data_IF_932457470931
#
_entry.id   IF_932457470931
#
_cell.length_a   1.000
_cell.length_b   1.000
_cell.length_c   1.000
_cell.angle_alpha   90.00
_cell.angle_beta   90.00
_cell.angle_gamma   90.00
#
_symmetry.space_group_name_H-M   'P 1'
#
loop_
_entity.id
_entity.type
_entity.pdbx_description
1 polymer ?
#
# COMPACT_ATOMS: atom_id res chain seq x y z
N UNK A 1 -7.13 -27.70 -14.17
CA UNK A 1 -5.85 -26.31 -13.90
C UNK A 1 -4.45 -26.43 -14.55
N UNK A 2 -4.39 -26.88 -15.27
CA UNK A 2 -2.65 -26.60 -16.15
C UNK A 2 -3.15 -26.06 -17.72
N UNK A 3 -4.61 -25.83 -17.44
CA UNK A 3 -5.05 -24.75 -19.43
C UNK A 3 -4.47 -23.70 -19.32
N UNK A 4 -4.69 -22.83 -17.83
CA UNK A 4 -4.99 -21.79 -17.77
C UNK A 4 -3.55 -21.00 -17.38
N UNK A 5 -2.24 -21.81 -17.28
CA UNK A 5 -1.05 -20.78 -17.20
C UNK A 5 -0.79 -20.38 -18.19
N UNK A 6 -1.03 -21.20 -19.61
CA UNK A 6 -0.27 -21.28 -20.71
C UNK A 6 -0.93 -19.88 -21.37
N UNK A 7 -2.07 -19.78 -21.19
CA UNK A 7 -3.12 -18.52 -21.38
C UNK A 7 -1.99 -17.11 -21.20
N UNK A 8 -1.93 -17.18 -19.70
CA UNK A 8 -1.42 -15.99 -19.07
C UNK A 8 0.44 -15.30 -19.87
N UNK A 9 0.71 -16.71 -20.30
CA UNK A 9 2.15 -16.64 -20.43
C UNK A 9 1.81 -16.43 -22.05
N UNK A 10 0.97 -16.26 -22.98
CA UNK A 10 1.19 -15.79 -24.05
C UNK A 10 0.88 -14.59 -24.81
N UNK A 11 0.32 -14.03 -22.94
CA UNK A 11 -0.60 -12.07 -23.27
C UNK A 11 0.78 -11.45 -22.33
N UNK A 12 1.73 -11.84 -22.52
CA UNK A 12 3.08 -11.31 -21.78
C UNK A 12 4.27 -10.91 -22.87
N UNK A 13 3.84 -11.79 -23.94
CA UNK A 13 5.04 -11.76 -25.24
C UNK A 13 5.03 -10.92 -26.46
N UNK A 14 3.82 -10.32 -26.00
CA UNK A 14 2.70 -9.40 -26.83
C UNK A 14 2.68 -8.10 -26.96
N UNK A 15 3.44 -8.06 -25.63
CA UNK A 15 3.61 -6.23 -25.45
C UNK A 15 4.83 -5.94 -25.54
N UNK A 16 6.11 -6.91 -25.80
CA UNK A 16 7.56 -6.69 -25.52
C UNK A 16 7.55 -6.43 -27.03
N UNK A 17 6.86 -7.28 -27.85
CA UNK A 17 7.01 -6.39 -29.26
C UNK A 17 6.90 -5.15 -29.95
N UNK A 18 5.73 -4.53 -28.96
CA UNK A 18 5.32 -2.95 -29.70
C UNK A 18 6.04 -1.71 -28.92
N UNK A 19 7.11 -2.16 -28.47
CA UNK A 19 8.11 -1.16 -27.68
C UNK A 19 9.22 -1.00 -28.24
N UNK A 20 10.05 -0.95 -29.35
CA UNK A 20 10.79 -0.40 -30.18
C UNK A 20 10.90 0.09 -31.40
N UNK A 21 11.57 1.16 -32.05
CA UNK A 21 11.78 1.76 -33.10
C UNK A 21 10.69 2.41 -33.85
N UNK A 22 10.43 3.93 -33.25
CA UNK A 22 10.67 4.61 -34.16
C UNK A 22 12.11 5.56 -34.68
N UNK A 23 11.96 5.53 -36.53
CA UNK A 23 13.21 5.98 -37.37
C UNK A 23 14.62 4.84 -37.59
N UNK A 24 14.39 4.88 -38.76
CA UNK A 24 14.61 5.18 -40.43
C UNK A 24 14.09 5.11 -41.13
N UNK A 25 14.36 5.76 -42.24
CA UNK A 25 13.82 5.91 -43.65
C UNK A 25 14.92 5.59 -44.21
N UNK A 26 14.56 4.76 -45.48
CA UNK A 26 15.55 4.90 -46.60
C UNK A 26 15.10 3.24 -47.34
N UNK A 27 14.76 3.58 -48.20
CA UNK A 27 14.62 2.46 -49.64
C UNK A 27 15.17 1.35 -49.37
N UNK A 28 13.89 0.32 -50.37
CA UNK A 28 13.92 -0.67 -51.04
C UNK A 28 15.27 -1.96 -51.52
N UNK A 29 14.51 -3.45 -52.02
CA UNK A 29 13.84 -3.73 -52.60
C UNK A 29 13.38 -4.69 -52.28
N UNK A 30 12.15 -5.42 -52.92
CA UNK A 30 11.75 -7.07 -52.80
C UNK A 30 13.03 -7.81 -53.37
N UNK A 31 13.03 -8.96 -52.35
CA UNK A 31 13.19 -10.20 -53.40
C UNK A 31 12.67 -11.29 -52.57
N UNK A 32 11.86 -12.77 -53.34
CA UNK A 32 10.98 -13.83 -53.07
C UNK A 32 12.28 -14.89 -52.99
N UNK A 33 12.88 -15.61 -51.81
CA UNK A 33 13.48 -16.70 -51.78
C UNK A 33 12.69 -17.47 -50.84
N UNK A 34 12.38 -18.89 -51.12
CA UNK A 34 12.18 -19.87 -50.35
C UNK A 34 13.36 -20.74 -50.15
N UNK A 35 13.23 -21.36 -48.78
CA UNK A 35 14.21 -22.40 -47.92
C UNK A 35 13.65 -22.92 -46.82
N UNK A 36 13.75 -24.16 -46.99
CA UNK A 36 13.29 -25.41 -45.80
C UNK A 36 14.72 -25.62 -45.29
N UNK A 37 14.73 -24.94 -44.02
CA UNK A 37 16.04 -24.86 -43.34
C UNK A 37 15.91 -24.87 -41.80
N UNK A 38 16.48 -25.90 -41.39
CA UNK A 38 16.78 -25.80 -39.36
C UNK A 38 18.06 -24.83 -39.41
N UNK A 39 17.70 -24.07 -38.22
CA UNK A 39 18.98 -23.55 -38.02
C UNK A 39 19.67 -23.68 -37.17
N UNK A 40 20.74 -24.75 -36.98
CA UNK A 40 21.61 -25.20 -36.09
C UNK A 40 22.22 -23.88 -35.22
N UNK A 41 22.49 -23.95 -33.94
CA UNK A 41 23.07 -23.09 -33.18
C UNK A 41 24.19 -23.76 -32.47
N UNK A 42 25.80 -23.67 -32.89
CA UNK A 42 26.80 -24.41 -32.17
C UNK A 42 27.41 -23.68 -30.68
N UNK A 43 27.41 -24.03 -29.87
CA UNK A 43 27.42 -23.93 -28.70
C UNK A 43 28.83 -24.00 -28.28
N UNK A 44 30.12 -23.48 -28.20
CA UNK A 44 31.27 -24.14 -27.87
C UNK A 44 31.40 -24.53 -26.42
N UNK A 45 32.09 -25.52 -26.80
CA UNK A 45 32.36 -26.71 -25.69
C UNK A 45 33.29 -25.75 -24.55
N UNK A 46 32.77 -25.58 -23.62
CA UNK A 46 33.76 -25.29 -21.70
C UNK A 46 33.82 -26.92 -21.17
N UNK A 47 34.81 -27.06 -21.45
CA UNK A 47 35.77 -28.30 -20.29
C UNK A 47 35.21 -27.75 -19.04
N UNK A 48 34.52 -28.61 -18.56
CA UNK A 48 34.66 -28.47 -16.98
C UNK A 48 35.58 -29.83 -16.54
N UNK A 49 36.81 -29.67 -15.71
CA UNK A 49 38.02 -30.23 -15.10
C UNK A 49 36.73 -31.50 -14.40
N UNK A 50 36.79 -32.78 -14.73
CA UNK A 50 36.25 -33.74 -13.55
C UNK A 50 37.08 -33.79 -12.27
N UNK A 51 36.50 -33.61 -10.97
CA UNK A 51 36.54 -33.63 -9.94
C UNK A 51 35.95 -34.47 -9.40
N UNK A 52 37.00 -35.98 -9.39
CA UNK A 52 36.69 -37.32 -9.04
C UNK A 52 36.27 -36.52 -7.59
N UNK A 53 34.59 -36.92 -6.53
CA UNK A 53 35.13 -37.09 -5.36
C UNK A 53 34.54 -38.89 -5.33
N UNK A 54 35.47 -39.39 -4.71
CA UNK A 54 35.47 -40.80 -4.35
C UNK A 54 34.68 -40.77 -2.96
N UNK A 55 33.26 -41.39 -2.86
CA UNK A 55 32.32 -41.25 -1.73
C UNK A 55 32.56 -42.62 -1.46
N UNK A 56 33.54 -43.19 -1.77
CA UNK A 56 33.71 -44.62 -1.01
C UNK A 56 35.28 -44.58 0.01
N UNK A 57 35.76 -43.57 -0.02
CA UNK A 57 36.44 -43.51 1.18
C UNK A 57 36.06 -43.61 2.41
N UNK A 58 34.55 -42.56 3.10
CA UNK A 58 34.37 -42.32 4.28
C UNK A 58 33.65 -43.25 4.73
N UNK A 59 34.13 -44.08 5.63
CA UNK A 59 33.64 -45.49 6.05
C UNK A 59 33.49 -45.67 7.80
N UNK A 60 33.08 -44.30 8.31
CA UNK A 60 33.37 -43.97 9.68
C UNK A 60 32.10 -45.02 10.55
N UNK A 61 32.56 -46.03 10.72
CA UNK A 61 31.68 -47.07 11.53
C UNK A 61 31.73 -46.91 13.31
N UNK A 62 31.33 -45.54 13.89
CA UNK A 62 31.12 -46.19 15.03
C UNK A 62 29.97 -46.73 15.80
N UNK A 63 30.89 -47.95 16.03
CA UNK A 63 30.24 -48.76 16.80
C UNK A 63 30.58 -48.12 19.01
N UNK A 64 29.17 -47.48 19.26
CA UNK A 64 29.95 -47.38 20.64
C UNK A 64 29.01 -48.38 21.39
N UNK A 65 29.91 -49.11 21.90
CA UNK A 65 29.46 -50.16 23.14
C UNK A 65 29.77 -49.19 24.98
N UNK A 66 27.64 -48.80 24.87
CA UNK A 66 27.48 -48.93 26.14
C UNK A 66 27.37 -50.26 27.09
N UNK A 67 28.79 -49.97 28.04
CA UNK A 67 28.80 -50.91 29.46
C UNK A 67 28.04 -50.37 30.02
N UNK A 68 26.78 -50.87 30.48
CA UNK A 68 25.58 -50.13 31.96
C UNK A 68 26.33 -51.12 32.67
N UNK A 69 27.38 -50.53 33.71
CA UNK A 69 26.72 -51.04 34.88
C UNK A 69 25.78 -50.92 36.00
N UNK A 70 24.74 -51.86 35.88
CA UNK A 70 23.53 -52.05 36.82
C UNK A 70 23.43 -51.97 37.81
N UNK A 71 24.41 -52.44 38.52
CA UNK A 71 24.70 -52.61 39.91
C UNK A 71 24.69 -51.18 40.39
N UNK A 72 25.28 -50.38 39.87
CA UNK A 72 25.92 -48.80 40.09
C UNK A 72 24.87 -47.73 39.98
N UNK A 73 23.69 -48.81 39.00
CA UNK A 73 22.54 -47.79 38.98
C UNK A 73 21.65 -47.74 39.95
N UNK A 74 21.33 -49.37 40.44
CA UNK A 74 20.64 -49.68 41.80
C UNK A 74 20.86 -48.98 42.84
N UNK A 75 22.67 -49.01 43.13
CA UNK A 75 23.05 -48.46 44.32
C UNK A 75 22.32 -46.49 44.20
N UNK A 76 23.03 -46.12 43.13
CA UNK A 76 22.26 -44.52 43.12
C UNK A 76 20.84 -44.18 42.93
N UNK A 77 20.00 -45.26 42.86
CA UNK A 77 18.69 -44.79 43.23
C UNK A 77 17.98 -45.46 44.30
N UNK A 78 19.02 -46.29 45.26
CA UNK A 78 18.23 -46.44 46.60
C UNK A 78 19.31 -45.19 47.54
N UNK A 79 20.39 -44.71 47.41
CA UNK A 79 20.44 -43.40 47.71
C UNK A 79 19.69 -42.23 47.14
N UNK A 80 19.36 -42.35 46.30
CA UNK A 80 18.43 -41.36 46.06
C UNK A 80 16.57 -40.87 46.79
N UNK A 81 16.16 -42.07 46.98
CA UNK A 81 15.57 -42.44 47.48
C UNK A 81 15.10 -42.25 49.27
N UNK A 82 16.46 -42.63 49.44
CA UNK A 82 17.22 -42.56 51.23
C UNK A 82 17.17 -40.94 51.55
N UNK A 83 17.77 -40.32 50.22
CA UNK A 83 18.29 -38.45 50.62
C UNK A 83 16.80 -37.84 50.24
N UNK A 84 15.46 -38.47 50.97
CA UNK A 84 14.83 -36.80 51.76
C UNK A 84 14.25 -36.31 50.28
N UNK A 85 13.28 -36.85 49.74
CA UNK A 85 12.49 -35.73 49.14
C UNK A 85 11.12 -36.02 49.72
N UNK A 86 10.95 -34.89 51.15
CA UNK A 86 9.85 -34.58 51.84
C UNK A 86 9.39 -33.37 51.01
N UNK A 87 9.68 -32.70 50.18
CA UNK A 87 9.23 -30.82 50.28
C UNK A 87 8.93 -30.90 48.91
N UNK A 88 8.48 -32.49 47.75
CA UNK A 88 7.99 -31.85 46.33
C UNK A 88 5.96 -31.25 46.25
N UNK A 89 5.64 -31.70 47.26
CA UNK A 89 4.11 -31.06 47.39
C UNK A 89 4.47 -29.40 47.73
N UNK A 90 5.67 -29.09 48.54
CA UNK A 90 5.81 -27.32 48.73
C UNK A 90 6.49 -26.98 48.52
N UNK A 91 7.16 -27.97 47.62
CA UNK A 91 8.04 -26.64 45.87
C UNK A 91 6.78 -26.75 44.74
N UNK A 92 5.77 -27.64 44.57
CA UNK A 92 4.57 -27.26 43.78
C UNK A 92 4.15 -26.24 44.12
N UNK A 93 3.73 -26.35 45.49
CA UNK A 93 3.08 -24.43 46.24
C UNK A 93 3.70 -23.82 45.92
N UNK A 94 5.44 -23.60 46.49
CA UNK A 94 6.40 -22.20 45.75
C UNK A 94 6.05 -21.94 44.78
N UNK A 95 6.14 -23.12 43.47
CA UNK A 95 6.22 -22.45 42.58
C UNK A 95 4.60 -22.03 41.86
N UNK A 96 3.66 -22.68 42.11
CA UNK A 96 2.52 -22.17 41.49
C UNK A 96 1.70 -20.61 42.37
N UNK A 97 2.32 -20.44 44.19
CA UNK A 97 2.50 -19.15 44.46
C UNK A 97 3.00 -17.81 43.60
N UNK A 98 4.97 -18.56 43.30
CA UNK A 98 5.04 -17.84 42.09
C UNK A 98 4.43 -17.34 41.23
N UNK A 99 3.81 -18.13 40.66
CA UNK A 99 3.37 -18.24 39.48
C UNK A 99 2.37 -17.00 39.24
N UNK A 100 1.41 -16.99 40.14
CA UNK A 100 -0.19 -16.40 40.47
C UNK A 100 0.87 -14.71 41.00
N UNK A 101 2.07 -14.65 41.72
CA UNK A 101 2.52 -13.56 42.08
C UNK A 101 3.06 -12.89 40.71
N UNK A 102 3.84 -13.25 40.01
CA UNK A 102 4.77 -13.04 38.67
C UNK A 102 3.50 -12.90 37.81
N UNK A 103 2.40 -13.25 37.55
CA UNK A 103 1.35 -12.88 36.94
C UNK A 103 0.58 -11.45 37.24
N UNK A 104 0.85 -11.26 38.73
CA UNK A 104 0.08 -9.99 39.48
C UNK A 104 1.02 -8.59 39.01
N UNK A 105 2.35 -9.05 39.51
CA UNK A 105 3.36 -8.25 38.79
C UNK A 105 3.07 -7.64 37.68
N UNK A 106 3.41 -9.06 36.14
CA UNK A 106 3.13 -8.84 35.24
C UNK A 106 1.91 -7.92 35.00
N UNK A 107 0.95 -7.93 35.54
CA UNK A 107 -0.61 -7.00 35.61
C UNK A 107 0.06 -5.35 36.03
N UNK A 108 0.79 -5.25 36.98
CA UNK A 108 0.97 -4.50 37.63
C UNK A 108 2.10 -3.94 36.89
N UNK A 109 2.95 -3.95 36.25
CA UNK A 109 3.54 -3.62 35.21
C UNK A 109 3.14 -3.08 33.71
N UNK A 110 2.05 -3.61 33.35
CA UNK A 110 1.42 -3.32 32.21
C UNK A 110 0.39 -2.01 32.44
N UNK A 111 0.35 -2.03 34.05
CA UNK A 111 -0.85 -0.27 34.12
C UNK A 111 0.53 0.72 34.45
N UNK A 112 1.86 0.20 34.68
CA UNK A 112 2.61 1.59 35.40
C UNK A 112 4.03 2.22 34.28
N UNK A 113 3.56 1.59 32.42
CA UNK A 113 4.21 1.77 31.80
C UNK A 113 3.13 2.23 30.69
N UNK A 114 3.92 3.45 30.17
CA UNK A 114 3.46 4.43 29.48
C UNK A 114 3.91 4.11 28.22
N UNK A 115 3.86 2.56 27.46
CA UNK A 115 4.24 2.03 26.29
C UNK A 115 3.46 1.50 25.69
N UNK A 116 2.08 1.98 25.15
CA UNK A 116 1.07 1.69 24.23
C UNK A 116 1.52 1.92 23.12
N UNK A 117 3.01 2.40 22.72
CA UNK A 117 3.72 2.44 21.32
C UNK A 117 4.33 1.74 21.04
N UNK A 118 4.72 0.72 21.49
CA UNK A 118 5.56 -0.59 21.56
C UNK A 118 4.87 -1.95 20.93
N UNK A 119 3.73 -1.94 21.06
CA UNK A 119 2.77 -3.01 20.53
C UNK A 119 2.43 -2.90 19.28
N UNK A 120 2.32 -1.66 18.57
CA UNK A 120 1.65 -1.93 17.21
C UNK A 120 2.83 -1.86 16.14
N UNK A 121 3.87 -2.29 16.56
CA UNK A 121 5.23 -2.80 15.58
C UNK A 121 5.34 -4.68 16.00
N UNK A 122 4.59 -5.07 16.62
CA UNK A 122 4.13 -6.71 16.53
C UNK A 122 3.69 -6.87 14.69
N UNK A 123 5.55 -7.72 14.39
CA UNK A 123 5.21 -8.09 12.65
C UNK A 123 4.32 -9.41 12.82
N UNK A 124 3.32 -9.35 11.70
CA UNK A 124 2.18 -9.97 10.99
C UNK A 124 3.30 -10.82 10.48
N UNK A 125 4.48 -11.14 10.34
CA UNK A 125 5.62 -11.97 9.49
C UNK A 125 5.86 -13.17 10.72
N UNK A 126 5.52 -14.08 10.34
CA UNK A 126 6.28 -15.27 11.10
C UNK A 126 7.51 -15.21 11.45
N UNK A 127 7.51 -14.94 12.68
CA UNK A 127 8.90 -13.98 12.88
C UNK A 127 10.18 -14.96 12.84
N UNK A 128 10.96 -14.38 12.12
CA UNK A 128 12.11 -14.56 11.97
C UNK A 128 12.97 -14.04 13.14
N UNK A 129 13.99 -14.30 13.65
CA UNK A 129 15.08 -13.27 14.74
C UNK A 129 16.46 -13.20 13.16
N UNK A 130 16.65 -12.48 13.31
CA UNK A 130 17.66 -11.16 12.48
C UNK A 130 18.73 -11.94 13.08
N UNK A 131 19.58 -12.74 11.81
CA UNK A 131 20.86 -13.36 12.15
C UNK A 131 22.11 -12.81 12.80
N UNK A 132 22.04 -11.29 12.84
CA UNK A 132 22.94 -10.36 12.85
C UNK A 132 22.13 -9.52 13.12
N UNK A 133 22.94 -8.23 13.99
CA UNK A 133 22.45 -6.87 13.79
C UNK A 133 23.29 -5.79 14.12
N UNK A 134 23.13 -5.10 13.27
CA UNK A 134 24.34 -3.72 13.35
C UNK A 134 23.54 -2.44 13.94
N UNK A 135 23.85 -1.52 14.56
CA UNK A 135 23.64 -0.53 15.56
C UNK A 135 24.25 0.89 14.98
N UNK A 136 24.16 1.79 14.21
CA UNK A 136 24.79 2.81 14.08
C UNK A 136 23.92 4.34 14.43
N UNK A 137 24.97 5.17 14.98
CA UNK A 137 24.03 6.38 15.39
C UNK A 137 24.72 7.88 14.70
N UNK A 138 23.93 8.41 13.96
CA UNK A 138 24.74 10.20 13.45
C UNK A 138 24.10 11.00 13.96
N UNK A 139 24.93 11.96 13.55
CA UNK A 139 24.66 13.31 14.39
C UNK A 139 24.88 14.16 13.12
N UNK A 140 23.96 15.74 13.67
CA UNK A 140 23.86 16.45 12.84
C UNK A 140 23.63 16.41 11.15
N UNK A 141 22.36 15.56 11.25
CA UNK A 141 21.82 15.09 9.87
C UNK A 141 20.38 15.97 9.73
N UNK A 142 20.29 16.32 8.49
CA UNK A 142 19.22 17.28 8.23
C UNK A 142 18.23 16.85 7.21
N UNK A 143 18.93 15.67 6.31
CA UNK A 143 18.19 14.88 5.10
C UNK A 143 18.86 13.25 5.62
N UNK A 144 17.54 12.16 5.21
CA UNK A 144 18.05 10.89 4.80
C UNK A 144 17.30 10.18 3.63
N UNK A 145 18.66 9.76 2.96
CA UNK A 145 18.05 9.47 2.00
C UNK A 145 18.07 7.90 1.99
N UNK A 146 16.83 7.05 1.28
CA UNK A 146 16.94 5.44 1.83
C UNK A 146 16.90 5.03 0.23
N UNK A 147 17.42 4.41 -0.02
CA UNK A 147 17.43 3.55 -1.42
C UNK A 147 17.58 1.84 -0.62
N UNK A 148 16.38 1.22 -1.13
CA UNK A 148 16.13 0.06 -0.13
C UNK A 148 14.98 -0.74 -1.22
N UNK A 149 16.16 -1.85 -1.83
CA UNK A 149 15.67 -2.89 -2.71
C UNK A 149 14.37 -4.01 -2.00
N UNK A 150 15.22 -4.53 -1.46
CA UNK A 150 14.35 -5.79 -0.37
C UNK A 150 14.58 -6.30 0.91
N UNK A 151 13.13 -6.02 1.36
CA UNK A 151 13.33 -6.27 3.02
C UNK A 151 12.06 -4.93 3.61
N UNK A 152 12.33 -4.41 4.96
CA UNK A 152 11.36 -3.46 5.59
C UNK A 152 11.83 -2.19 5.83
N UNK A 153 11.58 -1.20 5.95
CA UNK A 153 11.89 0.04 6.66
C UNK A 153 10.48 0.45 7.60
N UNK A 154 11.15 0.64 8.79
CA UNK A 154 10.68 0.85 9.97
C UNK A 154 10.96 2.17 10.57
N UNK A 155 10.33 3.22 10.23
CA UNK A 155 10.42 4.81 10.52
C UNK A 155 10.16 4.69 11.81
N UNK A 156 10.15 5.59 12.76
CA UNK A 156 9.79 6.06 14.23
C UNK A 156 10.54 7.44 14.33
N UNK A 157 9.54 8.83 14.88
CA UNK A 157 10.15 9.73 14.91
C UNK A 157 10.85 9.48 16.66
N UNK A 158 11.66 10.30 16.88
CA UNK A 158 12.64 10.37 17.58
C UNK A 158 12.87 12.15 18.67
N UNK A 159 12.61 12.28 19.87
CA UNK A 159 13.46 13.23 20.67
C UNK A 159 14.62 13.51 20.82
N UNK A 160 15.21 12.34 20.07
CA UNK A 160 16.60 12.33 20.27
C UNK A 160 17.28 13.43 19.39
N UNK A 161 18.28 13.87 19.36
CA UNK A 161 18.68 14.69 18.16
C UNK A 161 19.98 14.51 17.23
N UNK A 162 19.82 12.83 17.33
CA UNK A 162 20.75 11.67 16.97
C UNK A 162 19.78 11.22 15.97
N UNK A 163 20.26 10.77 14.72
CA UNK A 163 19.55 9.37 13.74
C UNK A 163 19.93 7.85 14.38
N UNK A 164 19.41 6.90 14.67
CA UNK A 164 19.87 6.03 15.16
C UNK A 164 19.04 4.72 14.03
N UNK A 165 20.02 4.00 13.63
CA UNK A 165 19.91 3.01 12.32
C UNK A 165 20.15 1.71 12.80
N UNK A 166 19.20 0.66 12.93
CA UNK A 166 19.26 -0.43 13.28
C UNK A 166 19.48 -1.35 11.64
N UNK A 167 19.92 -1.86 11.63
CA UNK A 167 20.41 -3.10 10.37
C UNK A 167 20.49 -4.82 10.73
N UNK A 168 18.91 -4.67 10.38
CA UNK A 168 18.73 -6.14 10.83
C UNK A 168 18.94 -7.12 9.69
N UNK A 169 19.94 -8.14 9.34
CA UNK A 169 20.33 -9.34 8.57
C UNK A 169 19.65 -10.25 8.80
N UNK A 170 19.17 -11.37 7.81
CA UNK A 170 17.86 -12.20 7.70
C UNK A 170 19.00 -13.60 7.05
N UNK A 171 20.22 -13.58 6.62
CA UNK A 171 21.26 -14.52 6.05
C UNK A 171 22.08 -14.34 6.85
N UNK A 172 22.62 -15.91 7.26
CA UNK A 172 24.17 -15.99 7.70
C UNK A 172 25.42 -16.38 6.83
N UNK A 173 24.99 -16.20 5.21
CA UNK A 173 25.53 -15.97 4.49
C UNK A 173 26.52 -14.34 3.99
N UNK A 174 27.82 -14.49 4.89
CA UNK A 174 28.57 -13.25 4.99
C UNK A 174 29.20 -12.67 3.71
N UNK A 175 28.30 -12.12 2.89
CA UNK A 175 28.28 -11.35 1.79
C UNK A 175 29.23 -10.39 2.26
N UNK A 176 29.65 -9.61 1.51
CA UNK A 176 30.35 -8.07 1.96
C UNK A 176 29.66 -7.14 1.69
N UNK A 177 28.84 -6.39 2.93
CA UNK A 177 28.40 -4.62 3.02
C UNK A 177 27.60 -4.85 2.05
N UNK A 178 26.60 -5.72 2.20
CA UNK A 178 24.91 -5.59 2.01
C UNK A 178 24.41 -3.95 1.88
N UNK A 179 24.80 -3.48 2.99
CA UNK A 179 24.39 -2.15 3.03
C UNK A 179 25.78 -1.06 3.05
N UNK A 180 25.32 -0.30 2.02
CA UNK A 180 26.48 1.14 2.21
C UNK A 180 26.12 2.49 2.91
N UNK A 181 26.40 2.74 3.66
CA UNK A 181 26.20 4.44 4.09
C UNK A 181 27.39 5.14 4.00
N UNK A 182 26.78 6.42 3.49
CA UNK A 182 27.45 7.44 3.48
C UNK A 182 27.11 8.54 4.31
N UNK A 183 27.92 9.35 4.79
CA UNK A 183 27.26 10.77 4.87
C UNK A 183 28.14 12.11 4.36
N UNK A 184 27.20 13.32 3.69
CA UNK A 184 28.04 14.41 3.40
C UNK A 184 27.35 15.97 3.67
N UNK A 185 27.60 16.37 3.92
CA UNK A 185 27.07 17.94 4.47
C UNK A 185 25.73 17.29 5.16
N UNK A 186 25.60 16.68 6.59
CA UNK A 186 24.58 16.45 7.00
C UNK A 186 23.10 15.74 5.90
N UNK A 187 23.90 15.34 4.89
CA UNK A 187 22.88 13.81 4.23
C UNK A 187 23.16 12.73 4.72
N UNK A 188 22.16 11.87 4.77
CA UNK A 188 23.10 10.43 5.22
C UNK A 188 21.92 9.70 4.12
N UNK A 189 22.68 9.08 3.67
CA UNK A 189 22.87 7.83 2.27
C UNK A 189 23.07 6.50 3.15
N UNK A 190 22.00 5.97 2.63
CA UNK A 190 21.50 4.17 3.06
C UNK A 190 20.88 3.59 1.46
N UNK A 191 21.99 2.69 1.23
CA UNK A 191 21.86 2.08 -0.03
C UNK A 191 22.08 0.18 0.07
N UNK A 192 20.82 0.13 0.61
CA UNK A 192 20.79 -1.56 0.41
C UNK A 192 20.62 -2.57 -0.51
N UNK A 193 21.58 -3.64 -0.98
CA UNK A 193 21.87 -4.76 -1.99
C UNK A 193 21.31 -5.84 -1.61
N UNK A 194 20.18 -6.08 -0.73
CA UNK A 194 19.29 -6.84 -0.55
C UNK A 194 18.63 -7.56 -1.56
N UNK A 195 18.41 -9.24 -1.50
CA UNK A 195 17.42 -9.83 -2.53
C UNK A 195 16.67 -10.60 -1.94
N UNK A 196 15.84 -11.15 -2.74
CA UNK A 196 14.42 -11.68 -2.00
C UNK A 196 14.93 -12.84 -1.57
N UNK A 197 15.86 -13.60 -1.47
CA UNK A 197 16.98 -14.38 -0.60
C UNK A 197 17.42 -13.99 1.01
N UNK A 198 18.00 -12.57 0.40
CA UNK A 198 18.82 -11.84 1.51
C UNK A 198 18.44 -11.18 2.05
N UNK A 199 16.57 -10.70 2.53
CA UNK A 199 16.39 -9.23 3.05
C UNK A 199 17.05 -8.74 4.45
N UNK A 200 16.48 -7.31 4.34
CA UNK A 200 17.38 -6.86 5.40
C UNK A 200 15.94 -5.85 5.88
N UNK A 201 16.01 -5.61 7.26
CA UNK A 201 15.29 -5.12 7.83
C UNK A 201 16.08 -3.46 8.48
N UNK A 202 15.58 -2.23 7.99
CA UNK A 202 16.02 -1.23 8.06
C UNK A 202 15.19 -0.51 9.27
N UNK A 203 15.76 -0.32 10.26
CA UNK A 203 14.73 0.42 12.18
C UNK A 203 15.40 1.22 11.65
N UNK A 204 14.82 2.55 11.64
CA UNK A 204 14.96 4.09 11.74
C UNK A 204 14.45 4.86 12.72
N UNK A 205 15.04 5.57 13.53
CA UNK A 205 15.00 6.27 14.62
C UNK A 205 15.01 7.71 14.38
N UNK A 206 14.12 8.50 14.03
CA UNK A 206 14.49 10.06 13.21
C UNK A 206 14.00 11.31 13.71
N UNK A 207 15.11 12.24 14.48
CA UNK A 207 14.66 13.35 14.65
C UNK A 207 13.35 14.30 14.46
N UNK A 208 12.66 15.39 14.88
CA UNK A 208 11.08 15.78 14.28
C UNK A 208 11.80 16.32 12.86
N UNK A 209 12.28 17.21 12.57
CA UNK A 209 13.08 17.82 11.41
C UNK A 209 13.91 17.49 10.62
N UNK A 210 13.98 16.08 10.49
CA UNK A 210 14.83 15.93 9.52
C UNK A 210 13.51 15.25 7.96
N UNK A 211 14.35 15.62 7.19
CA UNK A 211 13.43 15.17 5.74
C UNK A 211 14.10 14.12 5.60
N UNK A 212 12.97 12.95 4.99
CA UNK A 212 13.40 11.81 4.90
C UNK A 212 12.53 11.29 3.12
N UNK A 213 13.71 11.15 2.43
CA UNK A 213 13.21 10.30 0.94
C UNK A 213 13.53 8.75 1.20
N UNK A 214 12.63 8.40 0.37
CA UNK A 214 12.57 7.10 0.70
C UNK A 214 12.17 6.06 -0.85
N UNK A 215 13.30 5.54 -1.30
CA UNK A 215 12.50 4.71 -2.76
C UNK A 215 12.98 2.74 -2.27
N UNK A 216 11.78 2.27 -2.15
CA UNK A 216 11.50 1.05 -1.55
C UNK A 216 10.96 0.16 -2.97
N UNK A 217 11.46 -0.66 -3.14
CA UNK A 217 11.08 -1.44 -4.12
C UNK A 217 10.25 -2.65 -3.69
N UNK A 218 10.45 -3.70 -2.87
CA UNK A 218 9.90 -4.53 -2.52
C UNK A 218 10.34 -5.32 -0.49
N UNK A 219 9.15 -4.98 -0.44
CA UNK A 219 9.04 -4.61 0.99
C UNK A 219 7.66 -4.10 1.80
N UNK A 220 7.71 -3.79 2.85
CA UNK A 220 7.09 -2.46 3.43
C UNK A 220 7.96 -1.50 4.31
N UNK A 221 7.31 -0.03 3.92
CA UNK A 221 7.53 0.84 4.60
C UNK A 221 6.33 1.14 5.71
N UNK A 222 6.82 1.12 6.97
CA UNK A 222 5.82 1.42 8.22
C UNK A 222 6.53 2.25 9.34
N UNK A 223 5.36 3.91 9.25
CA UNK A 223 5.99 4.91 10.60
C UNK A 223 4.69 4.88 10.86
N UNK A 224 4.78 5.15 11.99
CA UNK A 224 3.73 6.20 12.83
C UNK A 224 3.34 7.71 12.74
N UNK A 225 3.48 8.81 13.76
CA UNK A 225 3.67 9.92 13.44
C UNK A 225 4.71 10.07 12.97
N UNK A 226 4.77 11.45 11.65
CA UNK A 226 5.92 11.81 11.24
C UNK A 226 5.75 13.40 10.92
N UNK A 227 6.63 14.42 11.77
CA UNK A 227 6.53 16.16 11.08
C UNK A 227 7.39 16.49 10.12
N UNK A 228 7.92 15.76 9.45
CA UNK A 228 9.10 16.64 8.23
C UNK A 228 8.83 15.94 7.36
N UNK A 229 9.23 16.63 6.27
CA UNK A 229 9.33 17.00 4.67
C UNK A 229 9.43 15.43 4.60
N UNK A 230 8.64 14.60 3.57
CA UNK A 230 8.40 13.23 3.46
C UNK A 230 8.22 13.27 1.94
N UNK A 231 8.91 12.31 1.35
CA UNK A 231 8.96 11.96 -0.10
C UNK A 231 8.75 9.98 -0.12
N UNK A 232 8.28 9.17 -0.83
CA UNK A 232 8.43 8.40 -1.15
C UNK A 232 7.84 7.42 -2.85
N UNK A 233 9.15 7.22 -3.36
CA UNK A 233 9.33 6.61 -4.69
C UNK A 233 8.78 4.77 -4.39
N UNK A 234 7.61 4.43 -3.95
CA UNK A 234 7.07 2.75 -4.17
C UNK A 234 7.37 2.21 -5.31
N UNK A 235 7.58 0.87 -5.26
CA UNK A 235 7.12 -0.16 -6.04
C UNK A 235 6.91 -1.60 -5.82
N UNK A 236 6.26 -2.76 -6.01
CA UNK A 236 5.58 -3.50 -5.58
C UNK A 236 5.91 -3.76 -3.56
N UNK A 237 5.43 -2.68 -3.34
CA UNK A 237 5.33 -2.54 -1.98
C UNK A 237 4.18 -2.05 -0.82
N UNK A 238 4.26 -2.66 0.10
CA UNK A 238 3.21 -1.61 1.40
C UNK A 238 3.85 -0.59 2.09
N UNK A 239 2.78 0.37 1.88
CA UNK A 239 3.21 1.61 2.79
C UNK A 239 2.02 2.10 3.54
N UNK A 240 2.77 1.79 4.90
CA UNK A 240 1.73 1.90 6.68
C UNK A 240 2.35 3.34 7.34
N UNK A 241 1.18 4.37 6.83
CA UNK A 241 1.57 5.33 7.94
C UNK A 241 0.06 5.52 8.94
N UNK A 242 0.66 6.08 10.39
CA UNK A 242 -0.67 6.92 11.27
C UNK A 242 -0.82 7.90 10.81
N UNK A 243 -0.07 8.73 11.18
CA UNK A 243 -0.18 10.42 10.90
C UNK A 243 0.91 10.79 10.05
N UNK A 244 0.33 12.26 8.97
CA UNK A 244 1.76 13.47 8.63
C UNK A 244 1.21 14.54 9.40
N UNK A 245 2.03 14.97 10.25
CA UNK A 245 1.53 16.44 11.19
C UNK A 245 2.56 17.36 10.43
N UNK A 246 1.65 18.85 9.87
CA UNK A 246 3.12 20.08 9.56
C UNK A 246 3.83 19.69 8.30
N UNK A 247 3.52 18.62 7.66
CA UNK A 247 4.16 18.26 6.15
C UNK A 247 3.40 17.69 5.65
N UNK A 248 3.36 17.95 3.68
CA UNK A 248 2.49 17.61 2.71
C UNK A 248 3.35 16.38 1.71
N UNK A 249 3.20 15.30 2.30
CA UNK A 249 4.12 14.32 1.84
C UNK A 249 3.65 14.11 0.36
N UNK A 250 4.77 13.61 -0.54
CA UNK A 250 4.69 13.61 -1.64
C UNK A 250 4.51 11.46 -2.22
N UNK A 251 4.18 10.81 -2.44
CA UNK A 251 3.99 9.54 -2.55
C UNK A 251 3.48 9.66 -4.16
N UNK A 252 4.45 8.39 -4.10
CA UNK A 252 4.84 7.71 -5.74
C UNK A 252 4.92 6.00 -5.54
N UNK A 253 3.37 5.64 -5.78
CA UNK A 253 3.79 4.61 -5.71
C UNK A 253 3.17 3.26 -6.55
N UNK A 254 3.87 2.54 -7.36
CA UNK A 254 3.62 1.20 -8.48
C UNK A 254 3.13 0.11 -7.94
N UNK A 255 2.12 -0.52 -8.10
CA UNK A 255 1.93 -2.04 -8.01
C UNK A 255 2.33 -2.31 -6.25
N UNK A 256 1.33 -1.12 -5.98
CA UNK A 256 1.59 -1.27 -4.31
C UNK A 256 0.57 -0.71 -3.36
N UNK A 257 0.50 -0.84 -2.24
CA UNK A 257 -0.79 -0.41 -1.25
C UNK A 257 0.20 0.66 -0.40
N UNK A 258 -1.21 1.42 -0.24
CA UNK A 258 -0.67 2.46 0.38
C UNK A 258 -1.92 2.67 1.52
N UNK A 259 -2.10 2.72 3.40
CA UNK A 259 -2.72 2.84 4.02
C UNK A 259 -1.87 4.21 4.71
N UNK A 260 -3.02 5.16 5.20
CA UNK A 260 -2.40 6.24 5.91
C UNK A 260 -3.62 6.92 6.52
N UNK A 261 -3.44 6.63 8.13
CA UNK A 261 -5.05 6.49 8.94
C UNK A 261 -5.38 8.53 9.26
N UNK A 262 -4.40 9.35 8.91
CA UNK A 262 -4.68 10.64 9.07
C UNK A 262 -3.26 11.47 8.52
N UNK A 263 -3.87 12.74 7.21
CA UNK A 263 -2.92 13.60 7.07
C UNK A 263 -3.52 14.57 6.95
N UNK A 264 -2.50 15.95 6.93
CA UNK A 264 -3.15 17.41 6.83
C UNK A 264 -3.36 17.47 4.80
N UNK A 265 -2.34 17.81 4.06
CA UNK A 265 -2.07 17.68 2.72
C UNK A 265 -1.94 16.56 1.99
N UNK A 266 -1.30 16.41 0.89
CA UNK A 266 -1.03 15.02 0.37
C UNK A 266 -1.04 15.31 -1.05
N UNK A 267 0.16 15.07 -2.04
CA UNK A 267 0.52 14.08 -3.36
C UNK A 267 0.49 13.38 -3.13
N UNK A 268 -0.38 12.30 -4.58
CA UNK A 268 -0.31 11.01 -4.60
C UNK A 268 -0.52 10.67 -6.19
N UNK A 269 0.64 9.97 -6.62
CA UNK A 269 0.99 9.52 -7.89
C UNK A 269 0.62 8.12 -7.94
N UNK A 270 -0.79 7.56 -8.38
CA UNK A 270 -0.63 6.07 -7.99
C UNK A 270 -0.97 5.30 -9.83
N UNK A 271 -0.27 3.77 -9.59
CA UNK A 271 -0.11 3.53 -10.61
C UNK A 271 -0.30 1.54 -10.25
N UNK A 272 -1.46 1.09 -10.88
CA UNK A 272 -1.79 -0.26 -10.25
C UNK A 272 -1.73 -0.62 -9.13
N UNK A 273 -2.37 0.28 -8.41
CA UNK A 273 -2.33 0.39 -6.62
C UNK A 273 -3.33 0.44 -5.72
N UNK A 274 -3.48 0.54 -4.51
CA UNK A 274 -4.76 0.22 -3.91
C UNK A 274 -4.26 1.34 -2.82
N UNK A 275 -5.24 2.71 -2.65
CA UNK A 275 -4.82 3.47 -1.51
C UNK A 275 -5.96 3.78 -0.48
N UNK A 276 -5.71 3.57 0.73
CA UNK A 276 -7.22 3.61 1.43
C UNK A 276 -6.23 5.29 3.44
N UNK A 277 -7.25 5.72 2.49
CA UNK A 277 -7.11 7.38 3.59
C UNK A 277 -7.94 7.33 4.51
N UNK A 278 -7.71 7.25 5.73
CA UNK A 278 -8.92 7.62 6.80
C UNK A 278 -9.50 9.13 6.90
N UNK A 279 -8.36 9.72 7.29
CA UNK A 279 -8.36 10.96 7.28
C UNK A 279 -7.79 12.32 6.26
N UNK A 280 -8.11 12.88 5.71
CA UNK A 280 -7.41 14.33 4.82
C UNK A 280 -8.10 15.46 4.91
N UNK A 281 -7.36 16.60 5.17
CA UNK A 281 -7.98 17.70 4.57
C UNK A 281 -7.77 18.00 2.72
N UNK A 282 -6.37 17.89 2.32
CA UNK A 282 -6.38 18.38 0.92
C UNK A 282 -5.50 16.81 0.26
N UNK A 283 -6.39 16.09 -0.97
CA UNK A 283 -5.64 14.94 -1.45
C UNK A 283 -5.31 15.86 -3.13
N UNK A 284 -4.48 16.28 -3.57
CA UNK A 284 -3.99 16.19 -5.25
C UNK A 284 -3.46 14.77 -5.35
N UNK A 285 -4.52 14.23 -6.31
CA UNK A 285 -4.10 12.82 -6.49
C UNK A 285 -3.96 13.14 -8.55
N UNK A 286 -3.06 11.61 -8.65
CA UNK A 286 -3.27 11.29 -10.24
C UNK A 286 -3.04 9.96 -10.24
N UNK A 287 -3.60 9.06 -10.24
CA UNK A 287 -4.09 7.98 -10.36
C UNK A 287 -3.95 7.01 -11.76
N UNK A 288 -3.62 6.56 -12.04
CA UNK A 288 -3.56 5.02 -13.06
C UNK A 288 -4.14 3.43 -13.32
N UNK A 289 -5.65 3.65 -13.04
CA UNK A 289 -6.11 1.90 -12.79
C UNK A 289 -5.83 1.90 -11.33
N UNK A 290 -5.92 2.83 -10.41
CA UNK A 290 -5.62 2.75 -8.62
C UNK A 290 -7.24 2.80 -8.28
N UNK A 291 -7.45 1.88 -6.89
CA UNK A 291 -8.58 2.04 -6.28
C UNK A 291 -8.21 3.17 -4.92
N UNK A 292 -8.85 3.88 -4.70
CA UNK A 292 -9.25 4.67 -3.62
C UNK A 292 -10.39 4.27 -3.07
N UNK A 293 -10.02 4.28 -1.29
CA UNK A 293 -11.35 4.15 0.01
C UNK A 293 -10.79 5.23 0.45
N UNK A 294 -11.56 6.37 0.20
CA UNK A 294 -10.99 7.37 1.62
C UNK A 294 -12.41 8.03 2.32
N UNK A 295 -12.31 8.09 3.65
CA UNK A 295 -13.07 7.72 4.83
C UNK A 295 -14.02 9.13 4.82
N UNK A 296 -12.89 9.82 5.33
CA UNK A 296 -13.06 11.28 5.49
C UNK A 296 -12.22 12.54 5.02
N UNK A 297 -12.99 12.87 3.93
CA UNK A 297 -12.13 14.03 2.96
C UNK A 297 -12.78 15.17 2.84
N UNK A 298 -11.48 16.43 3.11
CA UNK A 298 -12.24 18.23 2.54
C UNK A 298 -12.24 18.48 1.15
N UNK A 299 -10.77 18.19 0.15
CA UNK A 299 -10.70 18.30 -0.79
C UNK A 299 -10.29 17.71 -1.80
N UNK A 300 -10.97 16.72 -2.63
CA UNK A 300 -9.46 15.99 -3.54
C UNK A 300 -10.08 17.31 -5.17
N UNK A 301 -8.55 17.59 -5.28
CA UNK A 301 -8.06 17.77 -6.71
C UNK A 301 -7.15 16.71 -7.51
N UNK A 302 -7.95 15.98 -9.03
CA UNK A 302 -7.41 15.29 -9.89
C UNK A 302 -6.87 16.17 -10.74
N UNK A 303 -6.61 17.17 -10.64
CA UNK A 303 -6.55 18.33 -11.97
C UNK A 303 -5.06 17.70 -12.63
N UNK A 304 -4.19 16.87 -12.34
CA UNK A 304 -2.68 17.39 -12.69
C UNK A 304 -2.84 16.13 -14.23
N UNK A 305 -3.51 15.76 -14.26
CA UNK A 305 -3.92 14.24 -14.86
C UNK A 305 -4.90 13.76 -15.13
N UNK A 306 -5.49 12.97 -16.06
CA UNK A 306 -6.78 12.52 -16.28
C UNK A 306 -6.30 10.89 -15.82
N UNK A 307 -7.30 10.65 -14.54
CA UNK A 307 -7.31 9.79 -13.16
C UNK A 307 -8.18 8.46 -13.81
N UNK A 308 -7.35 7.05 -13.27
CA UNK A 308 -8.66 6.48 -13.62
C UNK A 308 -8.47 4.87 -12.46
N UNK A 309 -9.37 4.32 -12.59
CA UNK A 309 -9.85 3.27 -11.28
C UNK A 309 -10.75 3.92 -10.58
N UNK A 310 -11.19 3.30 -9.23
CA UNK A 310 -12.56 2.92 -8.72
C UNK A 310 -11.82 4.08 -7.53
N UNK A 311 -12.85 5.11 -7.17
CA UNK A 311 -13.22 5.74 -6.21
C UNK A 311 -14.42 5.48 -5.24
N UNK A 312 -14.01 5.30 -3.81
CA UNK A 312 -15.25 4.75 -2.74
C UNK A 312 -14.88 5.91 -1.67
N UNK A 313 -15.68 6.49 -1.46
CA UNK A 313 -15.76 8.16 -0.35
C UNK A 313 -16.77 8.17 0.42
N UNK A 314 -16.29 8.41 1.64
CA UNK A 314 -17.35 8.18 3.06
C UNK A 314 -17.79 9.70 2.61
N UNK A 315 -17.58 10.59 3.61
CA UNK A 315 -17.42 11.54 3.70
C UNK A 315 -16.53 13.08 2.61
N UNK A 316 -17.29 13.62 1.41
CA UNK A 316 -16.68 14.77 1.04
C UNK A 316 -16.91 16.13 1.18
N UNK A 317 -16.24 16.61 1.58
CA UNK A 317 -16.24 18.47 1.30
C UNK A 317 -16.55 18.72 -0.05
N UNK A 318 -15.11 18.74 -1.05
CA UNK A 318 -15.16 18.98 -2.30
C UNK A 318 -14.46 17.89 -3.45
N UNK A 319 -14.60 18.40 -4.97
CA UNK A 319 -13.96 17.49 -5.51
C UNK A 319 -14.01 18.49 -6.96
N UNK A 320 -12.76 19.04 -7.47
CA UNK A 320 -12.12 18.72 -8.69
C UNK A 320 -11.40 18.35 -9.68
N UNK A 321 -11.72 17.52 -10.84
CA UNK A 321 -10.50 16.85 -12.12
C UNK A 321 -11.42 15.98 -13.37
N UNK A 322 -10.55 15.79 -13.72
CA UNK A 322 -10.61 14.92 -14.62
C UNK A 322 -10.61 13.25 -14.43
N UNK A 323 -11.74 12.53 -14.75
CA UNK A 323 -11.78 10.83 -14.47
C UNK A 323 -12.01 10.04 -15.90
N UNK A 324 -11.13 9.62 -16.20
CA UNK A 324 -11.56 9.04 -17.52
C UNK A 324 -11.10 7.08 -17.10
N UNK A 325 -12.43 6.27 -17.50
CA UNK A 325 -12.10 4.89 -17.18
C UNK A 325 -12.06 4.98 -15.05
N UNK A 326 -12.84 5.74 -14.78
CA UNK A 326 -13.12 5.68 -13.48
C UNK A 326 -13.90 6.43 -12.53
N UNK A 327 -15.30 5.12 -12.01
CA UNK A 327 -16.11 5.33 -10.82
C UNK A 327 -15.86 6.01 -9.90
N UNK A 328 -16.75 6.70 -9.61
CA UNK A 328 -17.13 7.62 -8.40
C UNK A 328 -17.92 7.01 -7.56
N UNK A 329 -17.86 6.92 -6.30
CA UNK A 329 -19.27 6.60 -5.41
C UNK A 329 -18.73 7.52 -4.04
N UNK A 330 -19.69 8.13 -3.79
CA UNK A 330 -19.37 9.48 -2.38
C UNK A 330 -20.55 9.31 -1.69
N UNK A 331 -20.26 8.57 -0.52
CA UNK A 331 -21.59 8.83 0.44
C UNK A 331 -22.08 9.69 1.31
N UNK A 332 -21.33 11.07 0.97
CA UNK A 332 -22.09 12.20 1.77
C UNK A 332 -20.83 13.13 1.20
N UNK A 333 -21.80 13.97 0.31
CA UNK A 333 -21.14 15.18 -0.49
C UNK A 333 -21.61 16.84 0.31
N UNK A 334 -20.73 17.31 0.86
CA UNK A 334 -21.17 18.31 1.62
C UNK A 334 -20.89 19.41 1.11
N UNK A 335 -20.22 19.91 0.46
CA UNK A 335 -20.07 21.25 -0.45
C UNK A 335 -20.19 21.46 -1.92
N UNK A 336 -19.14 20.77 -2.58
CA UNK A 336 -19.15 20.76 -4.16
C UNK A 336 -18.51 19.72 -4.44
N UNK A 337 -18.59 19.46 -6.11
CA UNK A 337 -18.33 18.63 -6.81
C UNK A 337 -18.36 19.01 -8.48
N UNK A 338 -17.29 19.43 -8.90
CA UNK A 338 -17.41 19.65 -10.30
C UNK A 338 -16.05 19.15 -10.95
N UNK A 339 -16.35 17.94 -11.83
CA UNK A 339 -15.92 16.66 -12.33
C UNK A 339 -16.46 16.90 -13.86
N UNK A 340 -14.90 15.71 -15.00
CA UNK A 340 -15.08 15.68 -16.16
C UNK A 340 -15.28 14.16 -16.25
N UNK A 341 -16.12 13.48 -16.64
CA UNK A 341 -16.06 11.99 -16.49
C UNK A 341 -16.55 11.78 -18.26
N UNK A 342 -15.64 10.69 -18.42
CA UNK A 342 -15.83 9.74 -20.27
C UNK A 342 -15.65 8.37 -19.02
N UNK A 343 -16.65 7.58 -19.53
CA UNK A 343 -15.97 6.39 -19.25
C UNK A 343 -16.52 5.69 -17.46
N UNK A 344 -16.72 6.68 -16.93
CA UNK A 344 -16.69 6.76 -15.54
C UNK A 344 -18.16 7.34 -14.99
N UNK A 345 -18.50 6.25 -14.11
CA UNK A 345 -19.69 6.42 -13.90
C UNK A 345 -20.12 7.19 -12.33
N UNK A 346 -20.60 7.98 -11.88
CA UNK A 346 -20.45 9.12 -10.30
C UNK A 346 -22.03 8.54 -9.74
N UNK A 347 -21.39 8.54 -8.76
CA UNK A 347 -23.07 8.07 -7.63
C UNK A 347 -22.71 8.68 -6.45
N UNK A 348 -23.80 9.71 -6.48
CA UNK A 348 -23.80 10.08 -4.86
C UNK A 348 -24.84 9.81 -3.91
N UNK A 349 -24.61 9.38 -2.46
CA UNK A 349 -25.46 8.39 -1.71
C UNK A 349 -26.53 9.26 -0.96
N UNK A 350 -25.68 10.98 -1.17
CA UNK A 350 -26.49 11.71 -0.10
C UNK A 350 -25.68 13.06 -0.56
N UNK A 351 -26.79 14.47 -0.01
CA UNK A 351 -25.82 15.89 -0.27
C UNK A 351 -26.49 16.56 1.18
N UNK A 352 -25.30 17.72 1.33
CA UNK A 352 -25.90 18.45 2.20
C UNK A 352 -26.50 19.98 1.54
N UNK A 353 -27.25 20.11 2.38
CA UNK A 353 -27.52 21.45 2.05
C UNK A 353 -26.50 22.77 1.51
N UNK A 354 -27.25 23.37 0.98
CA UNK A 354 -25.95 24.48 -0.10
C UNK A 354 -24.48 23.65 -0.80
N UNK A 355 -24.93 22.25 -1.33
CA UNK A 355 -24.54 21.63 -1.91
C UNK A 355 -24.59 22.05 -3.62
N UNK A 356 -23.47 22.20 -4.33
CA UNK A 356 -22.96 22.87 -5.98
C UNK A 356 -22.24 21.58 -6.38
N UNK A 357 -23.42 21.09 -7.84
CA UNK A 357 -22.42 19.97 -8.20
C UNK A 357 -22.96 19.99 -9.81
N UNK A 358 -21.78 19.99 -10.66
CA UNK A 358 -21.07 19.91 -11.59
C UNK A 358 -20.25 18.64 -12.63
N UNK A 359 -21.43 18.13 -13.38
CA UNK A 359 -20.80 16.85 -13.53
C UNK A 359 -21.27 16.99 -15.38
N UNK A 360 -19.72 17.15 -15.91
CA UNK A 360 -19.81 16.87 -17.28
C UNK A 360 -19.18 15.88 -17.99
N UNK A 361 -20.17 14.52 -18.25
CA UNK A 361 -20.12 13.29 -18.37
C UNK A 361 -20.19 12.82 -19.83
N UNK A 362 -19.12 11.77 -20.79
CA UNK A 362 -19.38 11.16 -21.70
C UNK A 362 -19.41 9.82 -21.85
N UNK A 363 -20.54 9.19 -21.94
CA UNK A 363 -20.66 7.47 -21.60
C UNK A 363 -20.41 7.07 -19.76
N UNK A 364 -21.36 8.43 -19.33
CA UNK A 364 -20.54 8.49 -17.69
C UNK A 364 -22.38 8.51 -17.18
N UNK A 365 -22.77 7.57 -16.37
CA UNK A 365 -24.32 7.83 -15.75
C UNK A 365 -23.86 8.39 -14.37
N UNK A 366 -25.00 9.12 -14.21
CA UNK A 366 -25.14 10.27 -13.00
C UNK A 366 -26.22 9.76 -11.82
N UNK A 367 -26.08 9.00 -10.46
CA UNK A 367 -27.10 8.90 -9.73
C UNK A 367 -26.45 9.41 -8.80
N UNK A 368 -28.09 10.65 -8.78
CA UNK A 368 -27.90 11.41 -7.23
C UNK A 368 -29.28 10.87 -6.64
N UNK A 369 -28.83 10.90 -4.88
CA UNK A 369 -29.57 10.94 -3.86
C UNK A 369 -29.85 12.05 -3.25
N UNK A 370 -30.85 13.04 -3.72
CA UNK A 370 -31.31 14.14 -2.71
C UNK A 370 -31.92 13.96 -1.39
N UNK A 371 -31.54 13.98 0.07
CA UNK A 371 -32.22 13.88 1.32
C UNK A 371 -33.59 14.74 1.26
N UNK A 372 -34.59 14.51 1.69
CA UNK A 372 -36.22 15.21 2.20
C UNK A 372 -35.83 16.48 2.24
N UNK A 373 -35.05 16.26 3.49
CA UNK A 373 -34.80 17.92 4.18
C UNK A 373 -34.46 18.67 3.21
N UNK A 374 -33.47 18.49 1.95
CA UNK A 374 -32.94 19.41 1.05
C UNK A 374 -33.64 19.79 -0.08
N UNK A 375 -34.01 20.80 -0.22
CA UNK A 375 -34.35 21.21 -2.07
C UNK A 375 -33.36 21.76 -2.39
N UNK A 376 -33.46 21.71 -3.98
CA UNK A 376 -32.62 21.06 -4.91
C UNK A 376 -33.15 21.95 -6.22
N UNK A 377 -32.26 23.26 -6.55
CA UNK A 377 -32.72 23.26 -8.13
C UNK A 377 -31.87 22.39 -8.81
N UNK A 378 -32.18 22.22 -10.49
CA UNK A 378 -31.32 21.40 -10.92
C UNK A 378 -31.69 21.74 -12.60
N UNK A 379 -30.38 21.60 -13.45
CA UNK A 379 -30.11 21.75 -15.15
C UNK A 379 -29.29 20.83 -15.67
N UNK A 380 -30.18 19.83 -16.42
CA UNK A 380 -29.80 18.46 -16.99
C UNK A 380 -30.21 18.63 -18.53
N UNK A 381 -29.04 18.48 -19.16
CA UNK A 381 -28.63 18.51 -20.65
C UNK A 381 -28.11 17.46 -21.38
N UNK A 382 -28.96 15.98 -21.39
CA UNK A 382 -28.50 15.06 -22.29
C UNK A 382 -29.22 14.89 -23.85
N UNK A 383 -27.67 14.32 -24.42
CA UNK A 383 -27.66 13.88 -25.68
C UNK A 383 -28.19 12.20 -25.48
N UNK A 384 -28.59 12.03 -26.49
CA UNK A 384 -28.80 10.28 -26.32
C UNK A 384 -28.76 9.32 -25.10
N UNK A 385 -29.94 10.32 -23.90
CA UNK A 385 -30.06 9.78 -22.90
C UNK A 385 -31.12 10.25 -22.11
N UNK A 386 -31.27 9.77 -20.86
CA UNK A 386 -33.09 10.22 -20.16
C UNK A 386 -32.55 10.87 -18.39
N UNK A 387 -33.29 11.39 -17.93
CA UNK A 387 -33.34 11.85 -16.68
C UNK A 387 -34.80 11.48 -16.30
N UNK A 388 -34.24 10.51 -15.15
CA UNK A 388 -35.19 9.65 -14.19
C UNK A 388 -34.73 10.75 -13.03
N UNK A 389 -36.23 10.82 -13.01
CA UNK A 389 -36.69 11.83 -10.71
C UNK A 389 -37.48 10.80 -10.23
N UNK A 390 -37.19 10.16 -9.00
CA UNK A 390 -37.62 9.45 -8.06
C UNK A 390 -39.18 9.99 -7.67
N UNK A 391 -40.62 9.56 -8.17
CA UNK A 391 -41.91 9.53 -7.97
C UNK A 391 -42.43 10.23 -6.15
N UNK A 392 -40.95 9.91 -5.44
CA UNK A 392 -41.42 10.43 -4.05
C UNK A 392 -41.09 12.08 -4.28
N UNK A 393 -40.27 12.16 -4.76
CA UNK A 393 -40.05 13.50 -4.74
C UNK A 393 -41.60 14.50 -5.90
N UNK A 394 -42.01 15.78 -5.15
CA UNK A 394 -42.50 17.03 -5.89
C UNK A 394 -41.23 17.28 -6.60
N UNK A 395 -41.84 17.65 -8.46
CA UNK A 395 -40.76 18.66 -9.36
C UNK A 395 -41.68 19.10 -9.41
N UNK A 396 -41.25 20.54 -9.63
CA UNK A 396 -41.42 21.61 -10.43
C UNK A 396 -40.94 21.84 -11.54
N UNK A 397 -41.08 21.81 -12.51
CA UNK A 397 -40.33 22.01 -13.96
C UNK A 397 -40.50 23.86 -14.47
N UNK A 398 -39.26 24.46 -15.08
CA UNK A 398 -38.98 25.58 -15.96
C UNK A 398 -39.11 25.60 -17.38
N UNK A 399 -37.97 24.60 -17.56
CA UNK A 399 -38.52 24.11 -18.86
C UNK A 399 -38.06 22.70 -19.11
N UNK A 400 -38.56 22.61 -19.76
CA UNK A 400 -38.83 20.68 -20.72
C UNK A 400 -39.08 20.97 -21.78
N UNK A 401 -37.75 20.16 -22.76
CA UNK A 401 -37.57 20.12 -24.15
C UNK A 401 -37.49 18.58 -24.46
N UNK A 402 -37.62 17.97 -24.72
CA UNK A 402 -37.23 16.27 -25.54
C UNK A 402 -37.01 15.85 -26.76
N UNK A 403 -36.41 15.92 -27.82
CA UNK A 403 -36.63 15.81 -29.05
C UNK A 403 -36.38 14.06 -28.97
N UNK A 404 -35.95 13.36 -30.00
CA UNK A 404 -35.50 11.68 -30.79
C UNK A 404 -34.30 11.80 -29.88
N UNK A 405 -33.48 12.40 -29.51
CA UNK A 405 -31.97 12.81 -29.28
C UNK A 405 -31.62 13.46 -28.16
N UNK A 406 -32.13 14.71 -27.63
CA UNK A 406 -31.74 16.04 -26.56
C UNK A 406 -32.84 15.95 -25.77
N UNK A 407 -32.28 15.87 -24.09
CA UNK A 407 -33.38 15.86 -22.83
C UNK A 407 -32.90 17.22 -22.34
N UNK A 408 -33.57 18.54 -22.22
CA UNK A 408 -33.36 19.01 -21.45
C UNK A 408 -34.32 19.44 -20.44
N UNK A 409 -33.91 19.39 -19.27
CA UNK A 409 -34.86 19.60 -18.12
C UNK A 409 -34.50 20.55 -17.02
N UNK A 410 -35.29 21.33 -16.87
CA UNK A 410 -34.73 22.16 -15.47
C UNK A 410 -35.96 22.88 -14.89
N UNK A 411 -35.30 22.79 -13.45
CA UNK A 411 -36.85 22.81 -12.28
C UNK A 411 -35.68 23.15 -11.10
N UNK A 412 -37.15 21.93 -10.24
CA UNK A 412 -36.63 22.56 -9.06
C UNK A 412 -37.21 21.29 -8.30
N UNK A 413 -36.58 20.48 -6.94
CA UNK A 413 -36.83 19.32 -6.66
C UNK A 413 -37.06 19.44 -5.26
N UNK A 414 -38.56 18.58 -4.51
CA UNK A 414 -38.55 19.38 -3.01
C UNK A 414 -39.76 20.34 -3.58
N UNK A 415 -40.06 20.64 -2.00
CA UNK A 415 -41.10 22.12 -1.81
C UNK A 415 -40.55 22.94 -0.90
N UNK A 416 -39.15 22.44 0.02
CA UNK A 416 -38.31 23.37 0.22
C UNK A 416 -37.67 24.20 -0.76
N UNK A 417 -37.43 25.63 -0.32
CA UNK A 417 -36.49 26.47 -1.20
C UNK A 417 -35.06 25.95 -1.44
N UNK A 418 -34.92 26.10 -2.84
CA UNK A 418 -33.41 25.58 -3.47
C UNK A 418 -32.23 25.85 -2.41
N UNK A 419 -31.80 24.94 -2.20
CA UNK A 419 -30.33 25.31 -1.61
C UNK A 419 -29.19 24.33 -1.85
N UNK A 420 -29.74 23.20 -2.71
CA UNK A 420 -28.54 23.04 -3.79
C UNK A 420 -28.63 22.94 -4.84
N UNK A 421 -27.53 22.72 -5.68
CA UNK A 421 -27.75 23.16 -7.33
C UNK A 421 -27.00 21.86 -7.69
N UNK A 422 -28.01 21.52 -8.74
CA UNK A 422 -26.82 20.14 -10.12
C UNK A 422 -27.23 20.82 -11.12
N UNK A 423 -25.90 20.74 -11.77
CA UNK A 423 -25.93 20.93 -12.94
C UNK A 423 -24.96 19.48 -13.64
N UNK A 424 -25.87 19.23 -14.54
CA UNK A 424 -25.60 18.13 -15.11
C UNK A 424 -25.87 18.09 -17.22
N UNK A 425 -24.53 17.78 -17.86
CA UNK A 425 -24.76 17.90 -19.16
C UNK A 425 -23.95 16.04 -19.04
N UNK A 426 -24.21 15.40 -20.39
CA UNK A 426 -23.60 14.34 -20.12
C UNK A 426 -24.08 13.70 -21.77
N UNK A 427 -23.60 12.88 -22.73
CA UNK A 427 -23.55 12.57 -23.87
C UNK A 427 -23.84 10.86 -23.67
N UNK A 428 -24.63 10.11 -23.88
CA UNK A 428 -24.41 8.85 -24.29
C UNK A 428 -24.87 8.43 -22.80
N UNK A 429 -25.55 8.94 -21.80
CA UNK A 429 -25.61 8.02 -20.25
C UNK A 429 -27.00 9.00 -20.01
N UNK A 430 -27.72 7.96 -18.90
CA UNK A 430 -28.96 8.64 -17.74
C UNK A 430 -28.42 9.41 -16.78
N UNK A 431 -29.16 9.72 -16.40
CA UNK A 431 -29.25 11.05 -15.32
C UNK A 431 -30.15 9.92 -14.15
N UNK A 432 -29.75 9.93 -13.06
CA UNK A 432 -30.66 9.42 -12.05
C UNK A 432 -31.20 10.19 -10.47
N UNK A 433 -32.26 10.53 -10.37
CA UNK A 433 -31.98 11.55 -9.17
C UNK A 433 -32.96 10.73 -8.19
N UNK A 434 -32.76 10.12 -6.71
CA UNK A 434 -33.39 9.39 -6.35
C UNK A 434 -34.00 9.97 -5.04
#
# INVERSE_FOLDING_TARGET
>A
MKKYILFIGLCSLALIQLGASEKIKGDLPQDSINGKGRFNIEIPNIEIPDMDLDFDALNFDYKFDFNFDTAQWLAWKEDFEKSGVKNLKELERNLKVNKERLSELGKNLKSRSNNDNLKVFSNNQKGKTPDRVETKTYSNISEIDISHKYGNIFVRESRSKNVELEIQYFNKLNQRNPVRISEDKGVLAIASLGSSVNQIDLVISIPRNVKLNVDLKYGRLKMNEFNAPFSANLSYSTFDAESFSGARPTIKDKYGKVTISKLQDAVLSTSYSKVKIDKANRLDLSGAYSDFVLNDVQAISAQLSSTSGDFKIGSLGEMDGKFNYADISIDNLRSRMNVICNYSDVKVNSISPNTNINVKGNYSDVVLSVPDNVGASFNVVLVQGDLTVSKKYTVKYTEQTETSTTVIKKGQIGTKRPTATITVSSNYADVKIK
#
